data_IF_163070176345
#
_entry.id   IF_163070176345
#
_cell.length_a   1.000
_cell.length_b   1.000
_cell.length_c   1.000
_cell.angle_alpha   90.00
_cell.angle_beta   90.00
_cell.angle_gamma   90.00
#
_symmetry.space_group_name_H-M   'P 1'
#
loop_
_entity.id
_entity.type
_entity.pdbx_description
1 polymer ?
#
# COMPACT_ATOMS: atom_id res chain seq x y z
N UNK A 1 15.28 -39.48 -2.62
CA UNK A 1 15.63 -38.01 -1.55
C UNK A 1 17.06 -37.96 -1.75
N UNK A 2 17.08 -36.75 -2.80
CA UNK A 2 18.84 -36.25 -3.12
C UNK A 2 18.34 -34.62 -2.57
N UNK A 3 19.16 -34.54 -1.58
CA UNK A 3 19.35 -33.61 -0.85
C UNK A 3 20.08 -32.47 -1.69
N UNK A 4 19.61 -31.45 -2.18
CA UNK A 4 19.90 -29.85 -2.63
C UNK A 4 20.28 -29.00 -1.91
N UNK A 5 21.91 -29.27 -1.33
CA UNK A 5 22.53 -28.78 -0.84
C UNK A 5 22.47 -27.07 -1.45
N UNK A 6 21.86 -26.63 -0.49
CA UNK A 6 21.88 -24.95 -0.80
C UNK A 6 22.81 -24.27 -0.44
N UNK A 7 23.74 -24.14 -1.11
CA UNK A 7 24.92 -22.82 -0.89
C UNK A 7 24.19 -21.31 -0.60
N UNK A 8 24.96 -21.17 0.68
CA UNK A 8 25.48 -19.42 1.16
C UNK A 8 26.17 -19.02 0.13
N UNK A 9 25.10 -17.97 -0.54
CA UNK A 9 25.71 -17.20 -1.30
C UNK A 9 26.40 -15.89 -0.33
N UNK A 10 27.08 -15.53 0.03
CA UNK A 10 27.60 -14.46 -0.04
C UNK A 10 28.28 -12.98 -0.72
N UNK A 11 27.45 -12.57 -0.99
CA UNK A 11 27.43 -11.56 -2.34
C UNK A 11 27.48 -10.24 -1.22
N UNK A 12 28.32 -10.17 -0.29
CA UNK A 12 28.73 -8.64 0.10
C UNK A 12 29.71 -7.97 -1.03
N UNK A 13 29.21 -6.64 -1.55
CA UNK A 13 29.63 -5.70 -2.74
C UNK A 13 30.64 -5.00 -1.46
N UNK A 14 31.27 -5.95 -0.49
CA UNK A 14 32.41 -5.23 0.37
C UNK A 14 32.41 -6.22 0.97
N UNK A 15 33.59 -7.10 0.57
CA UNK A 15 33.76 -8.69 1.92
C UNK A 15 34.98 -7.80 2.88
N UNK A 16 34.68 -8.36 4.65
CA UNK A 16 35.22 -8.20 5.35
C UNK A 16 36.87 -8.78 4.43
N UNK A 17 37.04 -9.33 3.81
CA UNK A 17 38.29 -9.82 3.42
C UNK A 17 38.93 -9.04 2.42
N UNK A 18 38.23 -8.00 2.05
CA UNK A 18 38.97 -7.18 0.34
C UNK A 18 38.80 -7.53 -1.02
N UNK A 19 37.80 -8.46 -0.84
CA UNK A 19 37.77 -9.17 -2.33
C UNK A 19 36.55 -8.33 -3.36
N UNK A 20 37.11 -7.59 -3.86
CA UNK A 20 36.46 -6.75 -5.07
C UNK A 20 35.70 -7.94 -5.96
N UNK A 21 34.57 -7.78 -5.95
CA UNK A 21 33.42 -8.04 -6.91
C UNK A 21 34.27 -7.85 -8.43
N UNK A 22 34.58 -9.34 -8.95
CA UNK A 22 34.98 -9.13 -10.60
C UNK A 22 33.97 -8.20 -11.36
N UNK A 23 34.27 -8.04 -12.49
CA UNK A 23 33.43 -8.30 -13.43
C UNK A 23 32.84 -9.74 -13.91
N UNK A 24 31.59 -10.52 -14.23
CA UNK A 24 31.18 -11.37 -14.60
C UNK A 24 30.34 -10.66 -15.40
N UNK A 25 30.56 -12.33 -16.88
CA UNK A 25 29.19 -12.09 -18.20
C UNK A 25 27.69 -12.11 -17.36
N UNK A 26 26.72 -11.70 -17.54
CA UNK A 26 24.94 -11.39 -17.10
C UNK A 26 24.68 -13.50 -17.48
N UNK A 27 25.15 -13.85 -18.59
CA UNK A 27 25.63 -15.55 -18.47
C UNK A 27 25.86 -16.67 -17.39
N UNK A 28 26.90 -15.83 -16.68
CA UNK A 28 27.23 -16.47 -15.69
C UNK A 28 27.16 -16.20 -14.06
N UNK A 29 26.27 -15.36 -14.28
CA UNK A 29 25.94 -14.85 -12.26
C UNK A 29 24.41 -15.94 -12.59
N UNK A 30 24.93 -16.89 -11.52
CA UNK A 30 23.85 -17.77 -10.66
C UNK A 30 22.65 -16.35 -10.88
N UNK A 31 21.12 -17.22 -10.30
CA UNK A 31 20.06 -17.08 -9.87
C UNK A 31 20.28 -17.01 -8.58
N UNK A 32 19.94 -15.92 -7.59
CA UNK A 32 20.24 -15.43 -6.28
C UNK A 32 18.92 -15.90 -5.84
N UNK A 33 19.14 -17.26 -5.08
CA UNK A 33 18.14 -17.57 -3.90
C UNK A 33 18.64 -16.45 -2.78
N UNK A 34 17.87 -15.46 -2.34
CA UNK A 34 17.92 -14.62 -0.96
C UNK A 34 17.26 -15.86 0.05
N UNK A 35 18.17 -16.28 1.06
CA UNK A 35 16.99 -17.09 2.13
C UNK A 35 16.66 -15.71 3.21
N UNK A 36 15.07 -15.43 2.92
CA UNK A 36 14.44 -14.53 3.44
C UNK A 36 13.85 -15.01 4.76
N UNK A 37 14.21 -14.00 5.99
CA UNK A 37 13.14 -14.29 7.15
C UNK A 37 11.55 -13.80 6.89
N UNK A 38 11.15 -14.58 7.29
CA UNK A 38 9.53 -14.75 7.13
C UNK A 38 8.78 -13.98 8.55
N UNK A 39 8.57 -13.00 8.47
CA UNK A 39 7.00 -12.72 9.75
C UNK A 39 6.08 -13.51 10.14
N UNK A 40 5.47 -13.43 10.85
CA UNK A 40 4.03 -13.76 11.07
C UNK A 40 3.43 -12.88 10.34
N UNK A 41 3.50 -11.47 9.84
CA UNK A 41 2.66 -10.53 8.91
C UNK A 41 3.00 -11.28 7.57
N UNK A 42 1.47 -11.66 7.17
CA UNK A 42 1.60 -12.18 5.93
C UNK A 42 1.42 -11.12 5.18
N UNK A 43 1.26 -9.62 5.13
CA UNK A 43 0.92 -8.61 4.13
C UNK A 43 2.45 -7.97 4.40
N UNK A 44 3.03 -7.57 5.57
CA UNK A 44 4.46 -7.05 5.60
C UNK A 44 5.28 -8.18 4.62
N UNK A 45 4.96 -9.16 5.05
CA UNK A 45 6.13 -10.10 4.15
C UNK A 45 5.19 -9.79 2.62
N UNK A 46 4.42 -10.08 2.11
CA UNK A 46 4.08 -9.74 1.02
C UNK A 46 4.84 -8.45 0.34
N UNK A 47 4.67 -7.22 1.11
CA UNK A 47 5.32 -6.06 0.50
C UNK A 47 6.88 -6.23 0.15
N UNK A 48 7.46 -6.79 1.55
CA UNK A 48 9.03 -7.15 0.86
C UNK A 48 9.56 -8.28 -0.39
N UNK A 49 8.25 -8.77 -1.13
CA UNK A 49 8.79 -9.92 -2.06
C UNK A 49 8.58 -11.35 -1.07
N UNK A 50 8.52 -11.56 -0.36
CA UNK A 50 8.12 -12.98 0.33
C UNK A 50 9.21 -12.90 1.86
N UNK A 51 9.95 -11.97 2.31
CA UNK A 51 10.10 -11.80 3.71
C UNK A 51 11.38 -10.59 3.73
N UNK A 52 11.91 -10.56 4.63
CA UNK A 52 13.03 -9.94 5.11
C UNK A 52 14.32 -10.26 4.09
N UNK A 53 15.07 -9.53 3.61
CA UNK A 53 16.44 -10.38 3.07
C UNK A 53 17.44 -9.96 3.86
N UNK A 54 18.46 -10.45 4.36
CA UNK A 54 19.99 -9.95 5.26
C UNK A 54 20.62 -9.35 4.17
N UNK A 55 21.28 -8.18 4.40
CA UNK A 55 22.33 -7.40 4.15
C UNK A 55 21.56 -6.76 3.44
N UNK A 56 20.45 -6.38 3.66
CA UNK A 56 19.44 -5.18 3.19
C UNK A 56 19.06 -4.15 3.91
N UNK A 57 19.14 -2.68 3.08
CA UNK A 57 18.60 -1.48 4.08
C UNK A 57 17.18 -1.38 3.17
N UNK A 58 15.78 -1.66 4.45
CA UNK A 58 15.06 -0.66 4.12
C UNK A 58 14.68 0.64 4.59
N UNK A 59 13.83 1.27 3.94
CA UNK A 59 13.34 2.55 4.26
C UNK A 59 11.70 2.46 4.38
N UNK A 60 11.35 2.75 5.73
CA UNK A 60 9.98 3.23 5.65
C UNK A 60 9.50 4.56 6.29
N UNK A 61 9.23 5.50 4.60
CA UNK A 61 8.62 6.11 4.96
C UNK A 61 7.19 6.88 5.31
N UNK A 62 6.68 7.83 5.76
CA UNK A 62 5.10 8.47 6.58
C UNK A 62 5.34 9.47 7.72
N UNK A 63 4.00 9.99 7.32
CA UNK A 63 3.57 10.59 7.91
C UNK A 63 3.48 10.25 10.07
N UNK A 64 4.06 11.31 11.10
CA UNK A 64 3.94 11.17 11.92
C UNK A 64 3.06 10.89 12.46
N UNK A 65 2.64 9.84 13.43
CA UNK A 65 1.63 9.32 14.34
C UNK A 65 1.03 7.97 13.02
N UNK A 66 1.39 7.60 11.91
CA UNK A 66 1.21 6.71 11.20
C UNK A 66 1.55 5.24 11.57
N UNK A 67 2.12 5.18 12.65
CA UNK A 67 2.29 4.01 13.20
C UNK A 67 3.44 3.14 12.47
N UNK A 68 4.49 3.85 12.27
CA UNK A 68 5.81 3.16 11.04
C UNK A 68 6.66 2.67 12.80
N UNK A 69 6.45 3.48 13.88
CA UNK A 69 7.36 2.50 15.12
C UNK A 69 6.11 1.33 15.93
N UNK A 70 5.50 1.51 15.70
CA UNK A 70 4.51 0.46 16.07
C UNK A 70 4.52 -0.99 15.13
N UNK A 71 4.59 -0.70 14.22
CA UNK A 71 5.07 -1.66 12.60
C UNK A 71 6.35 -2.46 13.25
N UNK A 72 6.85 -1.69 12.99
CA UNK A 72 8.70 -1.81 13.32
C UNK A 72 8.84 -2.73 14.86
N UNK A 73 8.23 -2.17 15.90
CA UNK A 73 8.15 -3.09 17.34
C UNK A 73 7.67 -4.52 17.01
N UNK A 74 5.94 -4.51 16.02
CA UNK A 74 5.35 -5.66 15.95
C UNK A 74 6.90 -6.43 14.91
N UNK A 75 7.19 -6.14 14.08
CA UNK A 75 8.06 -7.29 13.39
C UNK A 75 9.21 -7.39 14.11
N UNK A 76 9.34 -6.71 15.10
CA UNK A 76 11.32 -6.91 15.52
C UNK A 76 10.90 -7.78 16.62
N UNK A 77 9.42 -7.38 17.77
CA UNK A 77 9.48 -9.05 18.49
C UNK A 77 9.11 -10.34 17.88
N UNK A 78 8.44 -10.01 16.09
CA UNK A 78 8.72 -11.33 15.70
C UNK A 78 9.77 -12.08 15.17
N UNK A 79 10.84 -11.21 14.61
CA UNK A 79 12.24 -11.37 13.95
C UNK A 79 13.09 -11.65 14.86
N UNK A 80 12.73 -11.07 17.03
CA UNK A 80 13.88 -11.74 17.54
C UNK A 80 13.43 -13.09 18.17
N UNK A 81 12.52 -14.26 17.88
CA UNK A 81 12.77 -15.26 17.94
C UNK A 81 13.26 -16.39 16.74
N UNK A 82 13.66 -15.09 15.74
CA UNK A 82 14.17 -15.90 14.45
C UNK A 82 15.80 -15.71 14.17
N UNK A 83 15.78 -14.72 15.23
CA UNK A 83 17.77 -13.87 15.10
C UNK A 83 18.05 -12.68 16.11
N UNK A 84 19.07 -12.10 16.39
CA UNK A 84 19.10 -11.45 17.29
C UNK A 84 18.64 -9.51 16.46
N UNK A 85 17.75 -9.15 17.11
CA UNK A 85 17.70 -8.01 17.07
C UNK A 85 18.03 -7.04 17.66
N UNK A 86 18.37 -5.66 17.21
CA UNK A 86 18.91 -4.43 17.57
C UNK A 86 18.03 -3.03 17.34
N UNK A 87 17.35 -2.43 18.21
CA UNK A 87 16.21 -1.82 17.79
C UNK A 87 17.12 -0.16 18.44
N UNK A 88 17.21 0.61 17.61
CA UNK A 88 18.03 1.81 17.62
C UNK A 88 17.15 2.74 18.01
N UNK A 89 16.42 3.76 19.26
CA UNK A 89 15.52 4.49 18.78
C UNK A 89 16.54 5.89 19.47
N UNK A 90 16.54 7.24 18.80
CA UNK A 90 16.67 8.33 19.18
C UNK A 90 15.54 9.55 19.71
N UNK A 91 14.10 8.96 19.35
CA UNK A 91 12.84 9.15 19.62
C UNK A 91 12.39 9.03 20.80
N UNK A 92 12.28 8.03 21.57
CA UNK A 92 11.30 7.69 22.38
C UNK A 92 12.06 7.17 23.60
N UNK A 93 11.99 7.44 24.59
CA UNK A 93 12.77 6.45 25.72
C UNK A 93 13.17 4.77 26.13
N UNK A 94 13.89 4.05 26.91
CA UNK A 94 13.62 2.52 26.85
C UNK A 94 12.14 2.23 27.61
N UNK A 95 11.83 3.02 28.83
CA UNK A 95 10.81 2.78 29.56
C UNK A 95 9.64 2.92 28.36
N UNK A 96 9.35 3.66 27.90
CA UNK A 96 8.39 4.31 26.57
C UNK A 96 8.44 3.29 25.35
N UNK A 97 9.35 2.57 25.21
CA UNK A 97 9.14 1.80 24.46
C UNK A 97 8.81 0.47 24.82
N UNK A 98 9.51 -0.02 26.30
CA UNK A 98 9.64 -1.46 26.95
C UNK A 98 7.72 -1.45 26.95
N UNK A 99 7.29 -0.25 27.71
CA UNK A 99 5.53 -0.16 27.75
C UNK A 99 4.42 -1.09 26.28
N UNK A 100 4.89 -0.15 25.10
CA UNK A 100 4.41 -0.39 23.95
C UNK A 100 4.98 -1.31 23.46
N UNK A 101 6.05 -2.13 23.59
CA UNK A 101 6.05 -3.43 23.17
C UNK A 101 5.70 -4.70 23.87
N UNK A 102 5.53 -4.47 25.14
CA UNK A 102 4.88 -5.51 26.14
C UNK A 102 3.43 -5.82 25.55
N UNK A 103 2.95 -5.04 24.78
CA UNK A 103 1.35 -5.15 24.71
C UNK A 103 1.21 -5.38 23.11
N UNK A 104 2.51 -4.82 22.30
CA UNK A 104 2.58 -5.80 20.65
C UNK A 104 3.01 -6.90 20.61
N UNK A 105 3.51 -7.67 21.42
CA UNK A 105 4.25 -8.97 21.62
C UNK A 105 4.94 -9.39 22.50
N UNK A 106 5.74 -10.74 22.74
CA UNK A 106 6.27 -11.18 23.75
C UNK A 106 8.21 -10.73 23.25
N UNK A 107 8.30 -10.23 24.78
CA UNK A 107 9.97 -9.70 24.53
C UNK A 107 10.88 -10.31 25.49
N UNK A 108 10.64 -11.65 25.47
CA UNK A 108 11.44 -13.06 26.35
C UNK A 108 12.22 -13.69 25.72
N UNK A 109 12.93 -12.66 24.31
CA UNK A 109 13.82 -13.15 23.27
C UNK A 109 15.06 -12.52 23.13
N UNK A 110 15.50 -12.65 22.09
CA UNK A 110 16.69 -11.77 21.89
C UNK A 110 16.68 -10.25 20.75
N UNK A 111 15.67 -9.50 21.57
CA UNK A 111 15.18 -8.43 21.51
C UNK A 111 16.35 -7.59 22.20
N UNK A 112 17.23 -6.24 21.68
CA UNK A 112 17.93 -5.72 22.21
C UNK A 112 17.37 -4.45 22.01
N UNK A 113 17.15 -3.79 23.07
CA UNK A 113 16.58 -2.05 23.03
C UNK A 113 18.24 -0.86 23.32
N UNK A 114 18.74 0.27 22.15
CA UNK A 114 19.29 0.80 22.59
C UNK A 114 19.48 2.62 22.30
N UNK A 115 19.03 3.10 23.14
CA UNK A 115 18.34 4.44 23.17
C UNK A 115 19.57 5.32 23.13
N UNK A 116 20.06 5.57 22.02
CA UNK A 116 21.30 6.55 21.61
C UNK A 116 21.16 6.94 20.12
N UNK A 117 21.89 7.90 20.07
CA UNK A 117 21.69 8.64 18.83
C UNK A 117 23.26 8.75 17.94
N UNK A 118 24.06 8.34 18.36
CA UNK A 118 25.40 8.46 18.05
C UNK A 118 25.98 7.28 17.30
N UNK A 119 25.94 7.67 16.13
CA UNK A 119 26.74 6.55 14.98
C UNK A 119 27.59 5.62 15.38
N UNK A 120 28.57 6.47 15.37
CA UNK A 120 29.67 5.56 16.13
C UNK A 120 29.60 4.61 17.29
N UNK A 121 29.24 5.13 18.15
CA UNK A 121 28.63 4.17 19.46
C UNK A 121 27.24 3.24 19.01
N UNK A 122 26.19 3.35 18.65
CA UNK A 122 25.72 2.38 17.67
C UNK A 122 26.29 1.19 16.89
N UNK A 123 27.33 1.74 15.99
CA UNK A 123 28.32 0.88 15.00
C UNK A 123 29.33 0.09 16.24
N UNK A 124 29.54 0.36 17.64
CA UNK A 124 30.33 -0.50 18.47
C UNK A 124 29.55 -1.24 18.61
N UNK A 125 28.44 -1.42 19.20
CA UNK A 125 27.60 -2.08 19.86
C UNK A 125 27.09 -3.06 18.63
N UNK A 126 26.85 -2.75 17.13
CA UNK A 126 26.49 -3.58 16.10
C UNK A 126 27.83 -4.45 15.88
N UNK A 127 28.96 -4.26 16.09
CA UNK A 127 30.68 -5.16 16.43
C UNK A 127 30.27 -6.25 17.32
N UNK A 128 30.03 -5.35 18.27
CA UNK A 128 29.53 -6.21 19.97
C UNK A 128 28.48 -7.21 19.87
N UNK A 129 27.36 -7.15 19.74
CA UNK A 129 26.56 -7.95 19.27
C UNK A 129 26.51 -8.62 18.15
N UNK A 130 26.20 -8.53 17.22
CA UNK A 130 26.57 -9.35 15.50
C UNK A 130 24.91 -9.42 15.47
N UNK A 131 24.08 -8.37 14.98
CA UNK A 131 22.57 -8.55 15.03
C UNK A 131 22.09 -8.97 13.47
N UNK A 132 21.41 -9.78 13.71
CA UNK A 132 20.91 -10.10 12.18
C UNK A 132 20.11 -8.96 11.62
N UNK A 133 19.06 -8.45 12.69
CA UNK A 133 18.37 -7.57 12.10
C UNK A 133 18.60 -6.08 12.70
N UNK A 134 18.57 -4.97 12.21
CA UNK A 134 19.02 -3.78 13.00
C UNK A 134 18.00 -2.69 12.83
N UNK A 135 17.43 -1.86 13.78
CA UNK A 135 16.01 -0.96 12.91
C UNK A 135 16.95 0.57 13.64
N UNK A 136 16.62 1.11 12.83
CA UNK A 136 16.71 2.61 13.49
C UNK A 136 15.47 3.61 13.27
N UNK A 137 15.02 4.00 14.04
CA UNK A 137 14.19 4.86 14.89
C UNK A 137 14.09 5.93 15.87
N UNK A 138 14.35 7.11 14.99
CA UNK A 138 14.31 7.53 13.32
C UNK A 138 15.61 7.78 12.93
N UNK A 139 15.85 7.68 11.54
CA UNK A 139 17.09 8.27 11.04
C UNK A 139 17.68 9.85 10.79
N UNK A 140 16.79 10.31 11.19
CA UNK A 140 16.74 12.03 11.54
C UNK A 140 17.07 12.36 12.86
N UNK A 141 16.99 11.37 13.74
CA UNK A 141 17.25 11.81 15.52
C UNK A 141 19.26 10.87 15.23
N UNK A 142 19.55 10.46 14.49
CA UNK A 142 21.00 10.04 14.23
C UNK A 142 22.15 10.74 13.89
N UNK A 143 22.88 10.79 14.82
CA UNK A 143 24.20 11.52 14.39
C UNK A 143 25.33 11.40 14.10
N UNK A 144 26.32 11.66 13.25
CA UNK A 144 27.80 11.47 13.30
C UNK A 144 28.74 12.35 13.32
N UNK A 145 29.36 12.49 14.18
CA UNK A 145 30.34 13.69 14.32
C UNK A 145 31.44 13.94 13.56
N UNK A 146 31.46 13.05 12.61
CA UNK A 146 32.55 13.47 11.87
C UNK A 146 31.75 14.25 10.58
N UNK A 147 30.53 14.48 10.25
CA UNK A 147 29.61 15.25 9.70
C UNK A 147 29.31 16.81 10.42
N UNK A 148 30.14 17.80 9.81
CA UNK A 148 29.65 19.11 9.30
C UNK A 148 28.17 19.42 9.76
N UNK A 149 27.32 19.51 10.48
CA UNK A 149 25.86 19.63 10.50
C UNK A 149 25.14 20.01 11.25
N UNK A 150 23.85 20.32 10.83
CA UNK A 150 22.97 20.60 12.12
C UNK A 150 22.19 18.54 11.97
N UNK A 151 22.19 18.58 13.25
CA UNK A 151 21.25 16.99 13.32
C UNK A 151 19.56 16.90 12.51
N UNK A 152 19.47 16.28 12.14
CA UNK A 152 18.78 16.01 10.74
C UNK A 152 18.79 16.37 9.77
N UNK A 153 19.55 17.11 9.44
CA UNK A 153 19.98 18.15 8.23
C UNK A 153 19.88 16.86 6.91
N UNK A 154 20.01 17.31 5.65
CA UNK A 154 19.67 16.33 4.47
C UNK A 154 21.28 15.46 3.90
N UNK A 155 22.05 16.82 4.30
CA UNK A 155 23.38 16.12 4.19
C UNK A 155 23.71 14.98 5.51
N UNK A 156 23.87 15.44 6.56
CA UNK A 156 23.98 14.15 7.37
C UNK A 156 23.24 12.99 7.49
N UNK A 157 21.61 12.75 7.03
CA UNK A 157 20.88 11.83 6.87
C UNK A 157 21.63 10.90 5.69
N UNK A 158 22.01 11.89 4.65
CA UNK A 158 22.37 10.77 3.43
C UNK A 158 23.36 10.23 3.79
N UNK A 159 24.44 10.59 4.20
CA UNK A 159 25.83 10.27 4.73
C UNK A 159 25.71 9.00 5.77
N UNK A 160 24.69 9.06 6.92
CA UNK A 160 24.74 7.94 7.57
C UNK A 160 23.84 7.30 7.39
N UNK A 161 22.81 7.33 6.04
CA UNK A 161 22.20 6.30 4.94
C UNK A 161 23.51 5.21 4.61
N UNK A 162 24.28 5.92 3.81
CA UNK A 162 25.10 5.80 2.82
C UNK A 162 26.34 4.41 4.01
N UNK A 163 26.36 4.99 4.99
CA UNK A 163 27.34 4.24 6.11
C UNK A 163 26.51 2.89 6.66
N UNK A 164 25.13 2.96 7.04
CA UNK A 164 24.32 2.02 7.29
C UNK A 164 23.67 1.10 5.91
N UNK A 165 23.77 1.68 5.06
CA UNK A 165 24.06 0.69 3.66
C UNK A 165 25.67 -0.37 3.49
N UNK A 166 26.43 0.34 3.77
CA UNK A 166 27.46 -0.30 3.83
C UNK A 166 27.71 -1.34 5.32
N UNK A 167 27.53 -0.84 6.09
CA UNK A 167 27.33 -1.87 7.39
C UNK A 167 26.31 -3.36 7.21
N UNK A 168 25.29 -2.93 6.70
CA UNK A 168 24.18 -3.88 5.98
C UNK A 168 25.14 -5.14 5.44
N UNK A 169 25.62 -4.45 4.08
CA UNK A 169 26.51 -5.21 3.39
C UNK A 169 27.34 -6.19 3.97
N UNK A 170 28.07 -5.29 4.68
CA UNK A 170 29.72 -5.81 4.85
C UNK A 170 29.24 -6.67 6.33
N UNK A 171 28.21 -6.99 6.98
CA UNK A 171 27.86 -7.61 8.03
C UNK A 171 26.52 -8.85 7.77
N UNK A 172 25.68 -8.73 6.44
CA UNK A 172 25.12 -9.02 5.96
C UNK A 172 23.73 -8.82 7.05
N UNK A 173 23.69 -7.72 7.67
CA UNK A 173 22.38 -7.40 8.56
C UNK A 173 21.47 -6.69 7.89
N UNK A 174 19.86 -7.38 7.63
CA UNK A 174 18.99 -6.69 7.68
C UNK A 174 18.85 -5.28 8.53
N UNK A 175 18.20 -4.09 8.03
CA UNK A 175 18.76 -2.73 8.03
C UNK A 175 17.11 -2.31 7.86
N UNK A 176 16.32 -1.87 8.83
CA UNK A 176 15.16 -0.86 8.69
C UNK A 176 15.62 0.50 8.81
N UNK A 177 15.43 1.40 8.41
CA UNK A 177 15.23 2.96 8.32
C UNK A 177 13.94 3.23 8.70
N UNK A 178 13.59 4.11 9.46
CA UNK A 178 12.45 4.88 9.39
C UNK A 178 12.60 6.84 8.63
N UNK A 179 11.82 6.92 8.11
CA UNK A 179 11.96 8.35 7.39
C UNK A 179 10.76 9.17 8.06
N UNK A 180 10.93 9.91 8.43
CA UNK A 180 9.47 10.93 9.12
C UNK A 180 9.32 11.99 7.55
N UNK A 181 7.87 12.06 6.90
CA UNK A 181 7.60 12.67 5.93
C UNK A 181 7.39 14.33 6.28
N UNK A 182 8.26 14.89 6.30
CA UNK A 182 8.29 16.41 6.35
C UNK A 182 7.88 17.46 5.77
N UNK A 183 6.96 18.05 6.24
CA UNK A 183 6.09 19.55 4.90
C UNK A 183 7.06 20.33 4.31
N UNK A 184 7.75 20.48 5.43
CA UNK A 184 8.80 21.86 4.83
C UNK A 184 10.37 21.37 4.77
N UNK A 185 10.57 21.61 3.76
CA UNK A 185 11.73 21.51 2.85
C UNK A 185 13.39 21.45 3.76
N UNK A 186 13.31 21.48 5.07
CA UNK A 186 14.38 22.04 6.22
C UNK A 186 15.23 20.59 6.55
N UNK A 187 14.24 19.67 6.87
CA UNK A 187 14.28 18.04 7.12
C UNK A 187 14.98 17.95 5.56
N UNK A 188 15.58 16.08 6.25
CA UNK A 188 15.27 15.32 5.01
C UNK A 188 14.06 14.46 4.76
N UNK A 189 13.49 14.46 4.00
CA UNK A 189 12.03 13.86 3.73
C UNK A 189 12.66 12.32 3.19
N UNK A 190 11.65 11.68 3.56
CA UNK A 190 12.63 9.79 2.76
C UNK A 190 12.71 10.09 1.54
N UNK A 191 11.57 11.29 0.52
CA UNK A 191 12.17 11.08 -0.53
C UNK A 191 13.50 10.92 -1.48
N UNK A 192 14.82 11.58 -0.32
CA UNK A 192 15.85 11.87 -0.88
C UNK A 192 16.80 11.17 -0.59
N UNK A 193 16.12 9.76 0.46
CA UNK A 193 16.89 8.53 0.83
C UNK A 193 16.99 7.40 -0.40
N UNK A 194 15.66 7.44 -1.16
CA UNK A 194 14.68 6.45 -1.80
C UNK A 194 15.44 5.86 -2.77
N UNK A 195 16.16 6.54 -3.50
CA UNK A 195 17.67 6.25 -4.53
C UNK A 195 18.97 5.64 -3.98
N UNK A 196 19.16 5.52 -2.75
CA UNK A 196 20.14 5.21 -1.98
C UNK A 196 20.33 3.60 -1.44
N UNK A 197 18.66 3.08 -0.71
CA UNK A 197 18.10 2.14 -0.33
C UNK A 197 18.22 0.97 -1.00
N UNK A 198 17.93 -0.12 -0.60
CA UNK A 198 17.54 -1.59 -1.56
C UNK A 198 16.18 -1.59 -1.88
N UNK A 199 15.33 -1.41 -0.52
CA UNK A 199 13.64 -1.21 -0.80
C UNK A 199 13.11 0.21 -0.08
N UNK A 200 12.35 0.72 -0.19
CA UNK A 200 11.42 1.66 0.34
C UNK A 200 10.11 1.46 0.22
N UNK A 201 9.36 0.82 1.25
CA UNK A 201 7.99 1.29 1.72
C UNK A 201 7.40 2.51 2.17
N UNK A 202 6.31 3.05 2.05
CA UNK A 202 5.10 4.14 2.19
C UNK A 202 4.60 3.65 3.25
N UNK A 203 4.08 3.78 4.54
CA UNK A 203 3.02 3.37 5.30
C UNK A 203 2.11 4.65 5.26
N UNK A 204 1.41 4.80 4.59
CA UNK A 204 -0.15 5.81 4.03
C UNK A 204 -1.26 5.43 4.73
N UNK A 205 -2.17 6.66 5.23
CA UNK A 205 -3.20 6.55 5.73
C UNK A 205 -3.50 7.82 6.04
N UNK A 206 -5.03 8.56 6.05
CA UNK A 206 -5.56 9.33 5.97
C UNK A 206 -6.24 9.59 7.78
N UNK A 207 -5.99 10.67 8.50
CA UNK A 207 -6.39 10.88 9.64
C UNK A 207 -7.99 10.01 9.57
N UNK A 208 -8.65 10.05 9.10
CA UNK A 208 -9.92 9.96 9.20
C UNK A 208 -10.28 8.02 8.72
N UNK A 209 -9.33 7.43 8.04
CA UNK A 209 -9.37 5.95 7.88
C UNK A 209 -8.86 5.34 9.04
N UNK A 210 -9.77 4.31 9.15
CA UNK A 210 -9.70 2.96 9.73
C UNK A 210 -8.15 2.47 8.99
N UNK A 211 -8.03 2.43 7.73
CA UNK A 211 -6.59 1.12 7.17
C UNK A 211 -5.53 2.78 7.15
N UNK A 212 -4.34 1.48 7.27
CA UNK A 212 -3.37 1.99 7.11
C UNK A 212 -2.49 1.12 6.02
N UNK A 213 -1.84 1.80 4.34
CA UNK A 213 -1.53 0.96 3.78
C UNK A 213 -0.29 1.33 3.69
N UNK A 214 0.69 0.06 3.37
CA UNK A 214 1.60 -0.09 3.19
C UNK A 214 2.22 -0.29 1.67
N UNK A 215 3.15 0.35 1.25
CA UNK A 215 2.97 0.33 -0.67
C UNK A 215 4.62 0.03 -0.42
N UNK A 216 5.05 -0.60 -1.28
CA UNK A 216 6.43 -0.72 -1.87
C UNK A 216 6.62 0.35 -3.10
N UNK A 217 7.50 1.22 -2.72
CA UNK A 217 7.63 1.95 -4.07
C UNK A 217 9.04 1.76 -4.99
N UNK A 218 9.70 1.32 -4.57
CA UNK A 218 11.20 0.73 -4.78
C UNK A 218 11.24 -0.50 -4.05
N UNK A 219 11.45 -1.45 -4.70
CA UNK A 219 11.61 -2.96 -4.04
C UNK A 219 12.99 -4.24 -5.29
N UNK A 220 14.14 -3.87 -4.67
CA UNK A 220 15.37 -4.66 -5.48
C UNK A 220 15.23 -6.34 -5.51
N UNK A 221 14.41 -6.29 -4.39
CA UNK A 221 14.33 -7.79 -4.23
C UNK A 221 12.29 -8.32 -4.21
N UNK A 222 11.95 -7.73 -4.81
CA UNK A 222 10.45 -7.74 -5.28
C UNK A 222 9.91 -7.38 -6.11
N UNK A 223 8.76 -7.10 -6.15
CA UNK A 223 7.43 -6.20 -7.02
C UNK A 223 6.88 -4.84 -6.05
N UNK A 224 6.95 -3.84 -6.76
CA UNK A 224 7.11 -2.38 -6.19
C UNK A 224 5.63 -2.48 -6.95
N UNK A 225 4.80 -3.44 -6.70
CA UNK A 225 3.18 -3.22 -7.26
C UNK A 225 2.02 -3.86 -5.46
N UNK A 226 2.79 -4.10 -4.61
CA UNK A 226 2.76 -5.08 -3.61
C UNK A 226 2.07 -4.12 -2.42
N UNK A 227 1.12 -4.33 -2.11
CA UNK A 227 0.58 -3.36 -0.28
C UNK A 227 0.31 -4.26 0.49
N UNK A 228 0.41 -3.59 1.35
CA UNK A 228 0.22 -4.47 2.59
C UNK A 228 -1.07 -3.69 3.51
N UNK A 229 -2.16 -4.43 3.77
CA UNK A 229 -3.39 -3.21 4.67
C UNK A 229 -3.14 -3.91 5.70
N UNK A 230 -3.70 -2.16 6.44
CA UNK A 230 -3.82 -3.31 8.48
C UNK A 230 -4.51 -2.15 8.29
N UNK A 231 -5.06 -2.52 10.20
CA UNK A 231 -6.27 -1.74 10.86
C UNK A 231 -4.96 -1.04 12.25
N UNK A 232 -5.42 -0.09 12.89
CA UNK A 232 -4.73 0.22 14.15
C UNK A 232 -6.28 0.07 15.26
N UNK A 233 -5.98 -1.00 16.15
CA UNK A 233 -6.52 -1.76 16.98
C UNK A 233 -5.66 -0.89 18.57
N UNK A 234 -6.79 -1.51 19.21
CA UNK A 234 -6.08 -0.91 20.58
C UNK A 234 -4.96 -1.91 20.86
N UNK A 235 -4.99 -3.08 20.53
CA UNK A 235 -3.46 -3.58 20.91
C UNK A 235 -2.23 -3.20 19.81
N UNK A 236 -2.25 -2.88 18.91
CA UNK A 236 -1.45 -2.65 17.68
C UNK A 236 -2.13 -2.69 16.49
N UNK A 237 -1.14 -2.76 15.35
CA UNK A 237 -1.75 -2.66 13.77
C UNK A 237 -1.88 -4.81 13.61
N UNK A 238 -3.07 -4.44 13.63
CA UNK A 238 -3.70 -6.06 12.86
C UNK A 238 -3.80 -6.09 11.27
N UNK A 239 -3.38 -7.26 10.51
CA UNK A 239 -3.48 -7.56 9.37
C UNK A 239 -5.14 -7.41 8.91
N UNK A 240 -5.12 -6.71 7.57
CA UNK A 240 -6.95 -6.59 6.95
C UNK A 240 -5.82 -7.78 5.51
N UNK A 241 -6.65 -8.99 6.14
CA UNK A 241 -6.26 -9.60 4.72
C UNK A 241 -7.37 -9.60 3.56
N UNK A 242 -8.52 -9.32 4.50
CA UNK A 242 -9.58 -9.57 3.39
C UNK A 242 -10.00 -7.84 3.48
N UNK A 243 -9.54 -6.86 2.58
CA UNK A 243 -10.16 -5.39 2.86
C UNK A 243 -11.19 -5.33 1.90
N UNK A 244 -11.70 -6.07 1.15
CA UNK A 244 -13.04 -5.92 0.74
C UNK A 244 -14.04 -6.00 1.75
N UNK A 245 -14.17 -7.15 2.14
CA UNK A 245 -15.32 -7.56 3.00
C UNK A 245 -15.51 -6.32 4.01
N UNK A 246 -14.37 -5.65 4.54
CA UNK A 246 -15.14 -4.63 5.36
C UNK A 246 -15.65 -3.09 4.46
N UNK A 247 -15.12 -3.22 3.47
CA UNK A 247 -15.52 -2.08 2.75
C UNK A 247 -17.35 -2.26 2.23
N UNK A 248 -17.70 -3.62 2.36
CA UNK A 248 -18.77 -4.11 1.94
C UNK A 248 -19.43 -4.30 3.13
N UNK A 249 -19.22 -4.67 4.25
CA UNK A 249 -20.19 -4.34 5.75
C UNK A 249 -21.03 -3.64 6.01
N UNK A 250 -20.86 -2.28 5.52
CA UNK A 250 -21.31 -1.09 5.85
C UNK A 250 -22.94 -1.09 4.96
N UNK A 251 -22.90 -1.22 4.17
CA UNK A 251 -24.24 -1.85 3.48
C UNK A 251 -25.50 -1.90 3.74
N UNK A 252 -26.27 -0.92 3.92
CA UNK A 252 -28.38 -1.02 3.85
C UNK A 252 -28.66 -1.88 2.69
N UNK A 253 -29.36 -2.77 3.00
CA UNK A 253 -29.68 -3.54 2.30
C UNK A 253 -31.51 -3.10 1.89
N UNK A 254 -31.38 -2.45 0.12
CA UNK A 254 -32.41 -1.74 -0.21
C UNK A 254 -31.44 -0.35 -1.00
N UNK A 255 -30.34 0.04 -0.11
CA UNK A 255 -29.59 1.43 -0.86
C UNK A 255 -29.90 1.76 -1.57
N UNK A 256 -30.22 3.16 -2.39
CA UNK A 256 -30.37 3.70 -3.68
C UNK A 256 -29.24 4.13 -3.49
N UNK A 257 -28.47 4.67 -4.61
CA UNK A 257 -27.15 5.70 -4.78
C UNK A 257 -26.27 5.23 -4.66
N UNK A 258 -25.94 3.66 -4.43
CA UNK A 258 -24.86 2.50 -4.27
C UNK A 258 -24.46 2.14 -5.59
N UNK A 259 -22.88 1.73 -5.57
CA UNK A 259 -22.27 0.92 -6.81
C UNK A 259 -21.34 0.31 -6.30
N UNK A 260 -20.65 -0.33 -6.83
CA UNK A 260 -19.70 -1.30 -6.13
C UNK A 260 -18.82 -1.15 -7.71
N UNK A 261 -17.33 -0.91 -7.40
CA UNK A 261 -15.88 -0.65 -8.11
C UNK A 261 -15.03 -2.11 -7.71
N UNK A 262 -14.45 -2.62 -8.51
CA UNK A 262 -13.32 -3.27 -8.41
C UNK A 262 -12.36 -2.03 -8.85
N UNK A 263 -11.49 -1.44 -7.86
CA UNK A 263 -10.29 -0.61 -8.68
C UNK A 263 -8.85 -1.91 -8.28
N UNK A 264 -7.95 -0.24 -8.19
CA UNK A 264 -6.80 -1.23 -8.69
C UNK A 264 -5.76 -0.10 -7.57
N UNK A 265 -5.35 -1.37 -6.44
CA UNK A 265 -4.78 -0.44 -5.57
C UNK A 265 -2.73 -1.09 -6.03
N UNK A 266 -2.57 -0.20 -6.69
CA UNK A 266 -0.77 -1.05 -7.06
C UNK A 266 -1.21 -2.73 -8.23
N UNK A 267 -0.93 -3.62 -7.45
CA UNK A 267 -0.96 -4.38 -8.20
C UNK A 267 -2.87 -5.14 -7.54
N UNK A 268 -2.98 -5.19 -6.01
CA UNK A 268 -3.98 -5.62 -5.56
C UNK A 268 -5.40 -5.07 -6.26
N UNK A 269 -6.28 -6.23 -6.74
CA UNK A 269 -8.09 -5.72 -6.68
C UNK A 269 -8.25 -5.16 -5.65
N UNK A 270 -8.94 -4.19 -5.56
CA UNK A 270 -9.49 -3.97 -4.52
C UNK A 270 -11.05 -3.53 -4.25
N UNK A 271 -12.38 -4.26 -3.66
CA UNK A 271 -13.71 -3.76 -4.28
C UNK A 271 -13.77 -2.40 -3.28
N UNK A 272 -14.38 -1.19 -3.56
CA UNK A 272 -14.54 -0.33 -3.18
C UNK A 272 -16.28 0.05 -3.82
N UNK A 273 -17.24 0.69 -2.65
CA UNK A 273 -18.38 1.23 -2.82
C UNK A 273 -18.17 2.87 -3.19
N UNK A 274 -18.94 2.83 -4.30
CA UNK A 274 -19.32 4.69 -4.65
C UNK A 274 -20.60 5.02 -4.54
N UNK A 275 -20.99 5.79 -3.79
CA UNK A 275 -22.16 6.52 -2.99
C UNK A 275 -22.33 7.66 -3.60
N UNK A 276 -23.52 7.81 -4.22
CA UNK A 276 -24.10 9.03 -4.40
C UNK A 276 -25.46 9.67 -4.10
N UNK A 277 -25.58 10.85 -4.27
CA UNK A 277 -27.19 11.29 -3.18
C UNK A 277 -27.38 12.19 -4.16
N UNK A 278 -28.31 11.97 -5.27
CA UNK A 278 -28.73 12.99 -6.29
C UNK A 278 -30.02 13.86 -5.92
N UNK A 279 -30.30 14.98 -5.61
CA UNK A 279 -31.66 15.73 -5.46
C UNK A 279 -32.05 17.11 -5.65
N UNK A 280 -33.11 17.08 -5.99
CA UNK A 280 -33.66 18.18 -6.82
C UNK A 280 -33.00 20.04 -6.29
N UNK A 281 -32.49 20.47 -6.40
CA UNK A 281 -31.21 21.49 -6.35
C UNK A 281 -32.93 22.35 -6.23
N UNK A 282 -32.67 22.85 -4.63
CA UNK A 282 -33.55 24.42 -4.00
C UNK A 282 -33.23 25.34 -4.50
N UNK A 283 -32.14 25.85 -4.64
CA UNK A 283 -31.21 27.36 -4.55
C UNK A 283 -30.55 27.12 -5.89
N UNK A 284 -30.78 28.61 -7.14
CA UNK A 284 -30.04 28.88 -7.49
C UNK A 284 -29.40 28.20 -8.40
N UNK A 285 -28.11 27.31 -8.41
CA UNK A 285 -27.31 26.56 -9.04
C UNK A 285 -27.28 25.35 -8.43
N UNK A 286 -27.28 24.46 -9.09
CA UNK A 286 -27.02 23.32 -8.76
C UNK A 286 -25.48 22.72 -7.99
N UNK A 287 -25.19 21.93 -6.67
CA UNK A 287 -23.84 21.84 -5.99
C UNK A 287 -23.79 20.48 -6.70
N UNK A 288 -22.35 20.29 -6.97
CA UNK A 288 -21.86 19.50 -6.67
C UNK A 288 -20.44 18.90 -5.62
N UNK A 289 -20.80 18.02 -5.27
CA UNK A 289 -19.49 17.64 -4.06
C UNK A 289 -19.24 16.56 -4.41
N UNK A 290 -17.58 16.37 -4.05
CA UNK A 290 -17.26 14.87 -4.50
C UNK A 290 -15.99 14.59 -3.29
N UNK A 291 -15.87 13.30 -2.24
CA UNK A 291 -15.38 12.88 -1.51
C UNK A 291 -14.17 11.81 -1.62
N UNK A 292 -13.31 11.62 -1.71
CA UNK A 292 -12.22 10.22 -2.44
C UNK A 292 -12.55 10.43 -3.93
N UNK A 293 -13.12 11.16 -4.47
CA UNK A 293 -13.29 10.56 -6.41
C UNK A 293 -13.02 12.48 -6.92
N UNK A 294 -12.28 12.33 -8.02
CA UNK A 294 -12.09 13.69 -8.71
C UNK A 294 -12.82 14.34 -9.10
N UNK A 295 -13.37 15.62 -8.80
CA UNK A 295 -13.97 16.63 -9.03
C UNK A 295 -14.78 16.66 -11.00
N UNK A 296 -13.55 16.72 -11.33
CA UNK A 296 -14.32 16.98 -13.04
C UNK A 296 -14.36 15.53 -13.62
N UNK A 297 -13.46 14.28 -13.20
CA UNK A 297 -14.47 13.07 -13.88
C UNK A 297 -16.06 13.08 -13.49
N UNK A 298 -16.27 13.61 -12.24
CA UNK A 298 -17.64 13.42 -12.20
C UNK A 298 -18.31 14.11 -12.73
N UNK A 299 -18.03 15.33 -13.14
CA UNK A 299 -18.75 16.25 -13.92
C UNK A 299 -18.83 15.80 -15.10
N UNK A 300 -18.09 15.60 -15.85
CA UNK A 300 -17.76 15.01 -17.43
C UNK A 300 -19.27 13.57 -17.14
N UNK A 301 -18.99 12.83 -16.14
CA UNK A 301 -19.27 11.67 -15.92
C UNK A 301 -21.08 11.98 -16.46
N UNK A 302 -21.63 12.86 -15.28
CA UNK A 302 -22.87 13.75 -15.33
C UNK A 302 -23.46 14.41 -16.26
N UNK A 303 -22.23 14.85 -17.35
CA UNK A 303 -22.70 15.37 -18.80
C UNK A 303 -23.09 14.45 -19.67
N UNK A 304 -22.09 13.57 -19.75
CA UNK A 304 -22.47 11.97 -20.64
C UNK A 304 -24.03 11.27 -20.36
N UNK A 305 -23.75 11.40 -18.85
CA UNK A 305 -25.70 10.79 -18.48
C UNK A 305 -26.88 11.38 -18.83
N UNK A 306 -26.56 12.78 -18.75
CA UNK A 306 -27.33 13.82 -19.06
C UNK A 306 -27.97 13.66 -20.65
N UNK A 307 -27.02 13.89 -21.70
CA UNK A 307 -26.51 13.91 -22.87
C UNK A 307 -27.02 12.58 -23.72
N UNK A 308 -26.23 11.32 -23.13
CA UNK A 308 -26.35 10.11 -24.25
C UNK A 308 -27.54 9.05 -23.13
N UNK A 309 -27.97 9.46 -21.82
CA UNK A 309 -29.30 8.55 -21.04
C UNK A 309 -30.00 9.12 -20.55
N UNK A 310 -30.29 10.87 -21.44
CA UNK A 310 -31.41 11.52 -20.91
C UNK A 310 -31.88 11.27 -19.59
N UNK A 311 -30.74 11.40 -18.43
CA UNK A 311 -31.07 11.76 -17.34
C UNK A 311 -31.09 13.75 -16.72
N UNK A 312 -32.10 14.03 -16.36
CA UNK A 312 -32.36 15.66 -16.45
C UNK A 312 -31.34 16.10 -15.24
N UNK A 313 -30.12 15.64 -15.47
CA UNK A 313 -29.48 16.18 -13.78
C UNK A 313 -28.62 17.95 -14.11
N UNK A 314 -29.38 18.63 -14.50
CA UNK A 314 -28.99 20.32 -15.13
C UNK A 314 -29.34 20.72 -13.71
N UNK A 315 -30.58 20.37 -12.90
CA UNK A 315 -31.28 20.72 -12.24
C UNK A 315 -31.08 19.88 -10.71
N UNK A 316 -30.47 19.05 -10.64
CA UNK A 316 -30.21 17.89 -9.27
C UNK A 316 -28.79 18.58 -8.94
N UNK A 317 -28.67 18.74 -7.56
CA UNK A 317 -27.69 18.32 -6.48
C UNK A 317 -27.06 17.19 -6.66
N UNK A 318 -25.61 17.15 -6.54
CA UNK A 318 -25.39 15.41 -6.64
C UNK A 318 -23.79 15.71 -5.49
N UNK A 319 -24.22 14.92 -4.46
CA UNK A 319 -23.13 14.40 -3.74
C UNK A 319 -22.60 13.12 -3.72
N UNK A 320 -21.27 13.06 -4.04
CA UNK A 320 -20.73 11.61 -4.29
C UNK A 320 -19.72 11.68 -3.06
N UNK A 321 -19.73 10.10 -3.02
CA UNK A 321 -18.52 10.15 -1.73
C UNK A 321 -17.99 8.48 -2.07
N UNK A 322 -16.42 8.10 -2.22
CA UNK A 322 -15.87 6.81 -1.77
C UNK A 322 -16.11 5.97 -0.74
N UNK A 323 -16.86 5.52 0.00
CA UNK A 323 -16.73 4.55 0.97
C UNK A 323 -15.52 3.90 1.24
N UNK A 324 -15.35 4.04 2.96
CA UNK A 324 -14.31 3.24 3.58
C UNK A 324 -12.71 4.14 2.99
N UNK A 325 -13.06 5.43 2.48
CA UNK A 325 -12.47 5.88 2.01
C UNK A 325 -11.06 5.98 1.10
N UNK A 326 -11.38 4.61 0.50
CA UNK A 326 -10.28 4.71 -0.64
C UNK A 326 -10.38 5.97 -1.67
N UNK A 327 -8.78 6.49 -2.02
CA UNK A 327 -9.01 7.40 -2.89
C UNK A 327 -9.28 6.55 -4.09
N UNK A 328 -10.51 6.98 -4.98
CA UNK A 328 -10.67 6.13 -6.86
C UNK A 328 -10.16 7.17 -7.52
N UNK A 329 -8.83 6.88 -8.00
CA UNK A 329 -8.39 7.61 -9.08
C UNK A 329 -8.00 6.99 -10.16
N UNK A 330 -9.09 6.22 -10.76
CA UNK A 330 -8.44 5.09 -12.09
C UNK A 330 -9.36 5.38 -12.62
N UNK A 331 -9.42 5.13 -14.34
CA UNK A 331 -10.40 5.45 -15.47
C UNK A 331 -11.27 4.28 -15.05
N UNK A 332 -11.15 3.11 -14.72
CA UNK A 332 -11.83 1.68 -14.13
C UNK A 332 -13.38 2.37 -13.47
N UNK A 333 -13.10 3.52 -12.45
CA UNK A 333 -14.38 3.64 -11.88
C UNK A 333 -15.33 4.01 -12.54
N UNK A 334 -15.24 4.92 -13.85
CA UNK A 334 -16.50 5.65 -14.18
C UNK A 334 -17.89 4.98 -14.26
N UNK A 335 -17.81 3.73 -14.77
CA UNK A 335 -18.81 3.07 -15.21
C UNK A 335 -19.78 2.86 -13.48
N UNK A 336 -18.81 3.01 -12.65
CA UNK A 336 -19.61 2.18 -11.03
C UNK A 336 -19.94 3.69 -10.49
N UNK A 337 -19.64 4.96 -11.05
CA UNK A 337 -19.97 6.57 -10.68
C UNK A 337 -21.05 6.61 -11.25
N UNK A 338 -21.10 6.27 -12.78
CA UNK A 338 -22.22 6.80 -13.61
C UNK A 338 -23.54 5.62 -12.84
N UNK A 339 -23.68 4.25 -12.42
CA UNK A 339 -24.15 3.47 -11.90
C UNK A 339 -25.26 4.04 -10.70
N UNK A 340 -24.45 4.42 -9.62
CA UNK A 340 -24.81 5.62 -8.30
C UNK A 340 -25.16 6.56 -8.26
N UNK A 341 -24.89 7.21 -9.73
CA UNK A 341 -25.69 8.74 -10.17
C UNK A 341 -27.31 8.70 -10.70
N UNK A 342 -26.72 7.52 -11.12
CA UNK A 342 -28.44 7.00 -11.80
C UNK A 342 -29.31 5.98 -10.91
N UNK A 343 -28.60 5.53 -9.88
CA UNK A 343 -28.95 4.96 -9.14
C UNK A 343 -30.10 5.65 -7.98
N UNK A 344 -29.72 6.67 -7.53
CA UNK A 344 -30.02 7.40 -6.96
C UNK A 344 -30.91 8.20 -7.71
N UNK A 345 -30.44 9.26 -8.72
CA UNK A 345 -31.86 9.73 -9.48
C UNK A 345 -33.44 9.41 -9.86
N UNK A 346 -33.03 7.79 -10.04
CA UNK A 346 -34.24 6.60 -10.13
C UNK A 346 -34.66 5.94 -9.27
N UNK A 347 -34.24 6.47 -8.32
CA UNK A 347 -34.48 5.80 -6.29
C UNK A 347 -34.55 4.30 -7.32
N UNK A 348 -33.75 3.83 -7.48
CA UNK A 348 -33.94 1.97 -7.68
C UNK A 348 -32.05 1.82 -6.96
N UNK A 349 -32.43 0.44 -6.40
CA UNK A 349 -31.17 0.16 -5.96
C UNK A 349 -30.31 -0.84 -6.80
N UNK A 350 -28.99 -0.88 -7.08
CA UNK A 350 -28.07 -1.98 -7.24
C UNK A 350 -28.26 -3.48 -6.81
N UNK A 351 -28.01 -4.01 -7.07
CA UNK A 351 -27.79 -5.50 -6.72
C UNK A 351 -26.63 -5.41 -5.88
N UNK A 352 -26.29 -5.68 -4.62
CA UNK A 352 -25.41 -5.72 -3.64
C UNK A 352 -24.24 -6.76 -4.26
N UNK A 353 -24.41 -7.67 -5.33
CA UNK A 353 -23.85 -8.74 -5.94
C UNK A 353 -23.32 -8.31 -6.88
N UNK A 354 -23.69 -7.36 -7.45
CA UNK A 354 -23.41 -6.68 -8.60
C UNK A 354 -21.80 -5.24 -8.39
N UNK A 355 -20.67 -5.74 -9.56
CA UNK A 355 -19.80 -4.94 -9.88
C UNK A 355 -19.37 -4.17 -10.91
N UNK A 356 -19.36 -2.93 -11.03
CA UNK A 356 -19.24 -2.23 -12.69
C UNK A 356 -17.52 -2.00 -13.24
N UNK A 357 -17.08 -1.95 -13.76
CA UNK A 357 -16.34 -2.01 -14.37
C UNK A 357 -16.09 -0.91 -16.36
N UNK A 358 -15.73 0.24 -15.81
CA UNK A 358 -15.16 0.38 -17.33
C UNK A 358 -14.65 1.86 -17.22
N UNK A 359 -13.89 2.41 -18.01
CA UNK A 359 -13.96 3.86 -18.31
C UNK A 359 -15.09 4.28 -19.31
N UNK A 360 -16.06 5.57 -18.85
CA UNK A 360 -16.85 6.33 -20.07
C UNK A 360 -16.52 7.03 -20.62
N UNK A 361 -16.41 7.18 -21.94
CA UNK A 361 -15.88 8.07 -23.08
C UNK A 361 -17.60 8.78 -23.15
N UNK A 362 -16.67 10.11 -23.89
CA UNK A 362 -17.89 11.22 -23.83
C UNK A 362 -18.61 10.95 -24.76
N UNK A 363 -18.61 9.59 -25.76
CA UNK A 363 -19.86 9.69 -26.71
C UNK A 363 -20.55 8.42 -25.85
N UNK A 364 -20.37 8.44 -24.60
CA UNK A 364 -21.27 7.03 -24.21
C UNK A 364 -20.76 5.56 -23.69
N UNK A 365 -19.44 5.38 -24.71
CA UNK A 365 -19.36 4.04 -24.89
C UNK A 365 -18.50 3.38 -23.92
N UNK A 366 -18.50 2.62 -23.15
CA UNK A 366 -17.28 1.80 -22.21
C UNK A 366 -16.24 1.39 -23.09
N UNK A 367 -14.78 1.86 -22.17
CA UNK A 367 -13.70 1.92 -22.58
C UNK A 367 -13.34 0.66 -22.12
N UNK A 368 -11.68 0.18 -22.84
CA UNK A 368 -11.22 -1.16 -22.09
C UNK A 368 -10.43 -0.52 -20.97
N UNK A 369 -10.11 -1.69 -19.93
CA UNK A 369 -9.23 -0.90 -18.11
C UNK A 369 -8.50 -2.17 -18.59
N UNK A 370 -7.48 -1.57 -17.64
CA UNK A 370 -6.18 -2.54 -17.44
C UNK A 370 -6.62 -3.54 -15.97
N UNK A 371 -5.64 -4.67 -16.24
CA UNK A 371 -6.12 -5.99 -15.53
C UNK A 371 -7.32 -6.39 -15.13
N UNK A 372 -8.23 -6.33 -16.32
CA UNK A 372 -10.02 -6.48 -16.15
C UNK A 372 -9.79 -8.24 -15.24
N UNK A 373 -8.76 -8.91 -15.62
CA UNK A 373 -8.80 -10.74 -15.75
C UNK A 373 -8.73 -10.41 -13.30
N UNK A 374 -7.75 -9.76 -13.42
CA UNK A 374 -7.80 -9.44 -12.08
C UNK A 374 -8.75 -8.97 -11.02
N UNK A 375 -8.89 -8.70 -12.35
CA UNK A 375 -10.51 -7.54 -11.08
C UNK A 375 -11.71 -8.84 -11.22
N UNK A 376 -11.87 -9.37 -12.36
CA UNK A 376 -12.99 -10.16 -12.07
C UNK A 376 -12.81 -11.77 -11.35
N UNK A 377 -11.57 -11.87 -11.01
CA UNK A 377 -11.33 -13.19 -9.83
C UNK A 377 -11.19 -12.69 -8.83
N UNK A 378 -11.08 -11.32 -8.15
CA UNK A 378 -10.97 -10.81 -7.21
C UNK A 378 -12.83 -10.93 -7.02
N UNK A 379 -13.36 -9.94 -7.18
CA UNK A 379 -15.09 -10.10 -7.49
C UNK A 379 -16.11 -11.78 -7.06
N UNK A 380 -15.09 -12.49 -7.92
CA UNK A 380 -15.69 -14.14 -7.71
C UNK A 380 -15.07 -14.37 -6.56
N UNK A 381 -14.00 -13.99 -5.45
CA UNK A 381 -13.58 -14.59 -4.80
C UNK A 381 -14.55 -14.36 -3.82
N UNK A 382 -14.80 -13.10 -3.81
CA UNK A 382 -15.67 -12.42 -2.98
C UNK A 382 -17.53 -12.45 -3.10
N UNK A 383 -17.67 -13.36 -4.08
CA UNK A 383 -19.10 -13.58 -3.80
C UNK A 383 -19.65 -13.23 -4.49
N UNK A 384 -19.46 -12.07 -5.32
CA UNK A 384 -20.18 -11.21 -6.42
C UNK A 384 -20.21 -12.39 -7.21
N UNK A 385 -22.19 -12.00 -7.50
CA UNK A 385 -22.40 -13.41 -8.36
C UNK A 385 -22.17 -12.28 -10.25
N UNK A 386 -21.97 -10.87 -10.44
CA UNK A 386 -22.09 -10.65 -11.60
C UNK A 386 -21.42 -9.67 -11.52
N UNK A 387 -20.57 -9.21 -13.20
CA UNK A 387 -20.09 -8.33 -13.03
C UNK A 387 -20.37 -7.69 -14.13
N UNK A 388 -20.00 -6.15 -14.23
CA UNK A 388 -20.21 -5.70 -15.85
C UNK A 388 -18.94 -4.77 -16.12
N UNK A 389 -18.42 -5.63 -17.53
CA UNK A 389 -17.62 -5.37 -17.83
C UNK A 389 -17.08 -4.87 -19.37
N UNK A 390 -16.06 -4.36 -20.41
CA UNK A 390 -16.20 -3.59 -21.35
C UNK A 390 -15.73 -4.58 -21.76
N UNK A 391 -16.96 -4.53 -23.18
CA UNK A 391 -17.03 -5.49 -24.13
C UNK A 391 -16.36 -5.97 -24.78
N UNK A 392 -15.20 -5.06 -25.30
CA UNK A 392 -13.83 -5.45 -26.26
C UNK A 392 -12.86 -6.15 -25.12
N UNK A 393 -12.71 -5.88 -23.68
CA UNK A 393 -11.60 -6.05 -22.77
C UNK A 393 -12.00 -7.77 -22.47
N UNK A 394 -13.28 -8.92 -23.06
CA UNK A 394 -13.38 -9.76 -22.64
C UNK A 394 -12.81 -10.77 -23.69
N UNK A 395 -12.20 -10.55 -24.97
CA UNK A 395 -11.53 -11.03 -25.36
C UNK A 395 -10.47 -11.34 -25.01
N UNK A 396 -10.26 -13.55 -25.12
CA UNK A 396 -9.56 -14.07 -24.45
C UNK A 396 -8.91 -14.02 -23.09
N UNK A 397 -10.26 -13.68 -22.42
CA UNK A 397 -9.75 -14.10 -21.01
C UNK A 397 -10.71 -15.28 -20.01
N UNK A 398 -10.50 -15.91 -19.35
CA UNK A 398 -10.61 -16.91 -18.69
C UNK A 398 -11.43 -16.58 -17.66
N UNK A 399 -12.94 -16.48 -17.71
CA UNK A 399 -13.72 -16.16 -16.56
C UNK A 399 -14.01 -17.07 -15.41
N UNK A 400 -14.17 -17.17 -14.32
CA UNK A 400 -14.02 -17.95 -13.10
C UNK A 400 -15.27 -18.64 -12.88
N UNK A 401 -15.53 -19.24 -12.47
CA UNK A 401 -16.62 -19.77 -12.48
C UNK A 401 -16.96 -19.36 -10.90
N UNK A 402 -18.58 -19.27 -10.97
CA UNK A 402 -19.33 -18.76 -10.03
C UNK A 402 -19.75 -16.75 -10.16
N UNK A 403 -19.20 -16.22 -11.04
CA UNK A 403 -19.33 -14.91 -11.45
C UNK A 403 -19.99 -15.19 -13.05
N UNK A 404 -20.97 -14.01 -13.17
CA UNK A 404 -21.58 -13.70 -14.60
C UNK A 404 -20.77 -12.54 -15.22
N UNK A 405 -20.07 -12.50 -15.89
CA UNK A 405 -19.60 -11.81 -16.95
C UNK A 405 -20.20 -10.49 -17.92
N UNK A 406 -20.82 -9.70 -17.66
CA UNK A 406 -21.42 -9.07 -18.17
C UNK A 406 -20.95 -7.98 -19.37
N UNK A 407 -20.35 -8.61 -20.45
CA UNK A 407 -20.08 -7.45 -21.46
C UNK A 407 -20.57 -6.30 -21.92
N UNK A 408 -20.50 -5.33 -21.73
CA UNK A 408 -20.59 -4.10 -21.76
C UNK A 408 -20.66 -3.01 -23.17
N UNK A 409 -21.31 -2.26 -23.93
CA UNK A 409 -20.64 -1.07 -25.06
C UNK A 409 -20.62 0.16 -24.40
N UNK A 410 -22.18 0.36 -24.29
CA UNK A 410 -22.78 2.07 -24.02
C UNK A 410 -23.24 1.92 -22.50
N UNK A 411 -23.14 3.23 -21.65
CA UNK A 411 -23.72 3.37 -20.61
C UNK A 411 -25.33 3.02 -20.47
N UNK A 412 -25.81 3.89 -21.57
CA UNK A 412 -27.08 3.25 -21.51
C UNK A 412 -27.75 1.95 -21.47
N UNK A 413 -26.91 1.25 -22.23
CA UNK A 413 -27.27 -0.27 -21.99
C UNK A 413 -27.14 -0.92 -20.89
N UNK A 414 -25.46 -0.17 -20.06
CA UNK A 414 -25.50 -0.76 -18.82
C UNK A 414 -26.70 -0.20 -17.95
N UNK A 415 -27.08 0.60 -18.07
CA UNK A 415 -28.56 1.24 -16.96
C UNK A 415 -29.97 0.84 -17.65
N UNK A 416 -30.30 0.36 -18.66
CA UNK A 416 -31.73 -0.68 -18.90
C UNK A 416 -31.60 -1.93 -18.66
N UNK A 417 -30.14 -2.74 -18.55
CA UNK A 417 -29.96 -3.88 -17.69
C UNK A 417 -30.14 -3.85 -16.21
N UNK A 418 -29.39 -3.08 -15.98
CA UNK A 418 -29.62 -3.05 -14.21
C UNK A 418 -30.80 -2.17 -13.56
N UNK A 419 -31.29 -1.20 -14.06
CA UNK A 419 -32.71 -0.92 -13.63
C UNK A 419 -34.28 -0.71 -14.78
N UNK A 420 -34.03 -1.28 -15.59
CA UNK A 420 -34.87 -1.69 -16.76
C UNK A 420 -35.88 -2.52 -16.72
#
# INVERSE_FOLDING_TARGET
>A
MEEVEVKEVKNARVSLTGEKSKPVKLKDVDNISYHRTQTDMAEFNRVLGGGVVPGSLILIGGDPGIGKSTLLLQVSTQLANKGTVLYVSGEESAEQIKLRSERLGDIDNEFYLYAETNMQAIRTEIENLNPDFLIIDSIQTIISPDITGVQGSVSQVREVTAELMQLAKTNNIATFIVGHVTKEGTLAGPRMLEHMVDTVLYFEGERHHTFRILRAVKNRFGSTNEIGIFEMQSAGLVEVLNPSQVFLEERLDGATGSAIVVTMEGSRPILAEVQSLVTPTVFGNARRTTTGLDFNRVSLIMAVLEKRCGLLLQNQDAYLKSAGGVKLDEPAIDLAVAVAIASSYKEKPTNPQEAFLGEIGLTGEIRRVTRIEQRINEAAKLGFTKIYAPKNALQGISIPNGIEVVGVTTVGQVLKVVFG
#
